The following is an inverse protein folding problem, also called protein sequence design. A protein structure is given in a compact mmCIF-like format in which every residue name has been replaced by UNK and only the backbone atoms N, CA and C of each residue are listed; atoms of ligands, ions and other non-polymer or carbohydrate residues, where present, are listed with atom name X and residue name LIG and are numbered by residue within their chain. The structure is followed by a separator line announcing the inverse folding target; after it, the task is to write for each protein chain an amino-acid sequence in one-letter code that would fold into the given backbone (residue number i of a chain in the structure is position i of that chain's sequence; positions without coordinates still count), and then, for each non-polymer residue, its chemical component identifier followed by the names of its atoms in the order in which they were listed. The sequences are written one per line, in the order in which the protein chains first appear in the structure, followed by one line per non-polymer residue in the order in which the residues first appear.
data_IF_628437659815
#
_entry.id   IF_628437659815
#
_cell.length_a   1.000
_cell.length_b   1.000
_cell.length_c   1.000
_cell.angle_alpha   90.00
_cell.angle_beta   90.00
_cell.angle_gamma   90.00
#
_symmetry.space_group_name_H-M   'P 1'
#
loop_
_entity.id
_entity.type
_entity.pdbx_description
1 polymer ?
#
# COMPACT_ATOMS: atom_id res chain seq x y z
N UNK A 1 -10.43 1.98 2.70
CA UNK A 1 -10.99 2.93 3.45
C UNK A 1 -10.38 4.21 3.32
N UNK A 2 -10.99 5.17 3.10
CA UNK A 2 -10.73 6.73 2.74
C UNK A 2 -10.19 6.90 3.88
N UNK A 3 -8.66 8.20 4.01
CA UNK A 3 -7.71 8.26 4.87
C UNK A 3 -8.18 9.58 4.60
N UNK A 4 -8.18 10.41 6.08
CA UNK A 4 -9.06 12.06 6.17
C UNK A 4 -8.02 12.86 7.10
N UNK A 5 -7.49 12.01 7.88
CA UNK A 5 -6.35 12.73 8.75
C UNK A 5 -4.81 12.29 8.51
N UNK A 6 -3.84 13.53 8.54
CA UNK A 6 -3.07 13.48 8.55
C UNK A 6 -1.97 12.75 9.99
N UNK A 7 -1.31 11.75 10.25
CA UNK A 7 -0.57 11.03 11.85
C UNK A 7 0.06 12.63 12.27
N UNK A 8 0.14 13.08 11.70
CA UNK A 8 0.40 14.61 12.62
C UNK A 8 -0.71 14.89 13.68
N UNK A 9 -2.12 14.66 13.55
CA UNK A 9 -3.01 14.53 14.20
C UNK A 9 -2.93 13.51 15.44
N UNK A 10 -2.68 12.42 15.20
CA UNK A 10 -2.03 10.94 16.27
C UNK A 10 -0.80 11.81 17.07
N UNK A 11 0.09 12.17 16.38
CA UNK A 11 0.74 12.28 16.71
C UNK A 11 1.10 13.66 17.93
N UNK A 12 -0.21 14.16 17.59
CA UNK A 12 -0.18 15.14 18.98
C UNK A 12 -0.78 15.21 19.88
N UNK A 13 -1.39 13.88 19.92
CA UNK A 13 -2.43 13.15 21.06
C UNK A 13 -0.89 12.32 21.62
N UNK A 14 -0.50 11.24 20.64
CA UNK A 14 0.61 11.02 21.01
C UNK A 14 1.56 11.24 22.17
N UNK A 15 2.01 12.67 22.02
CA UNK A 15 3.01 13.71 22.81
C UNK A 15 2.37 14.21 23.88
N UNK A 16 1.26 14.45 24.07
CA UNK A 16 0.32 14.87 24.72
C UNK A 16 0.76 13.57 26.06
N UNK A 17 0.63 12.52 25.77
CA UNK A 17 0.71 11.29 27.07
C UNK A 17 2.05 10.89 26.98
N UNK A 18 2.81 11.74 26.40
CA UNK A 18 4.13 10.95 26.23
C UNK A 18 5.03 11.45 27.03
N UNK A 19 4.68 12.83 27.15
CA UNK A 19 5.29 14.19 28.63
C UNK A 19 4.64 13.99 29.74
N UNK A 20 3.41 13.26 29.98
CA UNK A 20 2.40 13.27 31.32
C UNK A 20 2.75 11.78 32.20
N UNK A 21 2.09 10.77 31.19
CA UNK A 21 1.92 9.51 31.45
C UNK A 21 2.16 8.35 30.27
N UNK A 22 3.81 8.58 30.25
CA UNK A 22 3.88 7.87 29.05
C UNK A 22 3.92 6.26 28.98
N UNK A 23 3.48 5.13 30.38
CA UNK A 23 3.25 4.11 30.68
C UNK A 23 1.61 4.05 30.11
N UNK A 24 1.08 5.34 29.82
CA UNK A 24 -0.35 4.60 29.01
C UNK A 24 -0.43 5.07 27.96
N UNK A 25 0.74 5.94 27.05
CA UNK A 25 0.95 5.56 25.90
C UNK A 25 0.68 4.16 24.44
N UNK A 26 0.72 2.99 25.06
CA UNK A 26 0.14 1.82 24.63
C UNK A 26 -1.19 1.81 24.99
N UNK A 27 -1.96 2.05 25.72
CA UNK A 27 -3.44 1.77 25.72
C UNK A 27 -4.28 3.25 24.70
N UNK A 28 -3.93 4.21 24.24
CA UNK A 28 -3.97 4.63 23.37
C UNK A 28 -4.15 3.99 21.82
N UNK A 29 -3.39 3.11 21.78
CA UNK A 29 -3.45 1.90 20.10
C UNK A 29 -4.13 0.90 20.50
N UNK A 30 -5.07 0.34 21.84
CA UNK A 30 -5.92 -0.43 21.94
C UNK A 30 -7.68 -0.25 21.08
N UNK A 31 -7.63 -1.91 20.16
CA UNK A 31 -8.70 -1.57 19.29
C UNK A 31 -8.82 -0.63 18.50
N UNK A 32 -7.77 0.29 18.04
CA UNK A 32 -7.71 1.24 16.79
C UNK A 32 -8.52 0.71 15.65
N UNK A 33 -8.93 -0.51 15.56
CA UNK A 33 -8.90 -1.44 14.01
C UNK A 33 -8.15 -2.03 13.09
N UNK A 34 -8.38 -2.73 12.20
CA UNK A 34 -7.00 -3.36 11.57
C UNK A 34 -6.28 -2.43 10.64
N UNK A 35 -6.59 -1.17 10.20
CA UNK A 35 -5.67 -0.07 9.68
C UNK A 35 -4.28 -0.48 10.81
N UNK A 36 -4.63 -0.12 12.33
CA UNK A 36 -3.25 -0.14 12.52
C UNK A 36 -2.93 -1.38 13.23
N UNK A 37 -3.92 -2.16 14.04
CA UNK A 37 -3.21 -3.55 14.71
C UNK A 37 -3.06 -4.49 13.98
N UNK A 38 -2.67 -4.22 12.35
CA UNK A 38 -2.04 -5.16 11.70
C UNK A 38 -0.92 -4.75 11.39
N UNK A 39 -0.36 -3.22 11.81
CA UNK A 39 1.41 -3.30 11.39
C UNK A 39 1.91 -3.15 12.53
N UNK A 40 3.43 -3.81 11.70
CA UNK A 40 4.47 -4.52 12.77
C UNK A 40 4.90 -3.17 13.62
N UNK A 41 4.99 -2.06 13.69
CA UNK A 41 5.05 -0.85 14.56
C UNK A 41 3.95 0.36 14.72
N UNK A 42 2.83 0.14 15.49
CA UNK A 42 1.87 1.06 15.30
C UNK A 42 2.22 2.43 15.73
N UNK A 43 3.16 2.79 16.66
CA UNK A 43 3.85 4.21 17.44
C UNK A 43 4.88 4.49 16.40
N UNK A 44 5.74 3.59 15.42
CA UNK A 44 5.93 4.22 14.23
C UNK A 44 5.45 4.39 13.27
N UNK A 45 4.34 4.24 13.34
CA UNK A 45 3.35 4.73 12.01
C UNK A 45 2.66 5.79 12.57
N UNK A 46 1.95 6.08 13.32
CA UNK A 46 1.41 7.19 13.63
C UNK A 46 2.41 8.58 14.57
N UNK A 47 3.48 7.99 14.44
CA UNK A 47 4.45 9.14 14.81
C UNK A 47 4.82 9.88 13.44
N UNK A 48 5.00 8.77 12.40
CA UNK A 48 5.43 9.69 10.90
C UNK A 48 4.24 10.43 10.25
N UNK A 49 4.86 11.76 10.28
CA UNK A 49 3.60 12.56 10.23
C UNK A 49 3.27 12.87 8.66
N UNK A 50 3.83 12.11 7.39
CA UNK A 50 3.49 11.69 5.86
C UNK A 50 2.76 10.91 5.84
N UNK A 51 2.62 10.09 6.99
CA UNK A 51 1.21 9.14 6.87
C UNK A 51 -0.16 9.59 6.93
N UNK A 52 -0.90 8.70 7.26
CA UNK A 52 -2.61 9.39 7.31
C UNK A 52 -3.56 8.16 7.38
N UNK A 53 -4.59 8.42 8.14
CA UNK A 53 -5.30 7.31 8.70
C UNK A 53 -6.60 7.91 8.74
N UNK A 54 -7.57 6.68 8.19
CA UNK A 54 -8.73 7.00 8.92
C UNK A 54 -9.84 7.83 9.25
N UNK A 55 -10.63 8.49 9.60
CA UNK A 55 -11.33 9.19 10.52
C UNK A 55 -11.39 8.19 11.88
N UNK A 56 -12.55 6.77 11.76
CA UNK A 56 -12.49 6.05 12.60
C UNK A 56 -10.96 5.81 13.35
N UNK A 57 -10.04 5.47 12.96
CA UNK A 57 -8.65 5.14 13.58
C UNK A 57 -8.42 6.84 14.86
N UNK A 58 -9.13 7.67 14.45
CA UNK A 58 -8.94 9.23 15.14
C UNK A 58 -9.97 9.46 16.46
N UNK A 59 -11.44 8.54 15.88
CA UNK A 59 -12.15 8.52 16.84
C UNK A 59 -12.32 7.58 18.06
N UNK A 60 -11.60 6.51 18.01
CA UNK A 60 -11.01 5.66 18.77
C UNK A 60 -9.95 6.17 19.78
N UNK A 61 -9.20 6.57 18.93
CA UNK A 61 -7.86 7.01 19.75
C UNK A 61 -8.32 8.93 20.44
N UNK A 62 -9.66 9.51 20.09
CA UNK A 62 -9.86 10.57 20.84
C UNK A 62 -10.80 9.92 22.13
N UNK A 63 -11.28 8.56 22.19
CA UNK A 63 -12.32 7.82 22.79
C UNK A 63 -11.34 7.23 24.18
N UNK A 64 -10.20 6.50 23.51
CA UNK A 64 -9.19 5.96 24.06
C UNK A 64 -8.41 7.21 25.54
N UNK A 65 -7.92 8.09 24.42
CA UNK A 65 -7.71 9.55 25.66
C UNK A 65 -8.29 9.86 26.55
N UNK A 66 -9.85 9.73 26.12
CA UNK A 66 -10.52 10.56 27.47
C UNK A 66 -10.49 9.32 28.23
N UNK A 67 -10.44 7.73 28.06
CA UNK A 67 -11.00 7.06 29.10
C UNK A 67 -9.63 7.00 29.42
N UNK A 68 -8.15 6.99 29.23
CA UNK A 68 -7.54 6.67 29.85
C UNK A 68 -7.05 8.23 30.71
N UNK A 69 -7.78 9.41 30.62
CA UNK A 69 -7.47 10.77 31.34
C UNK A 69 -8.38 11.03 32.26
N UNK A 70 -9.50 10.71 32.00
CA UNK A 70 -11.12 10.72 32.39
C UNK A 70 -11.58 11.95 32.61
N UNK A 71 -11.01 12.42 31.66
CA UNK A 71 -11.29 14.35 31.65
C UNK A 71 -11.78 14.60 30.38
N UNK A 72 -13.52 14.98 30.61
CA UNK A 72 -14.15 15.41 29.28
C UNK A 72 -13.41 16.38 28.52
N UNK A 73 -12.73 17.33 28.34
CA UNK A 73 -12.15 18.49 27.91
C UNK A 73 -11.06 18.08 27.35
N UNK A 74 -10.02 16.95 27.45
CA UNK A 74 -8.93 16.30 27.27
C UNK A 74 -8.80 16.65 25.50
N UNK A 75 -9.54 16.86 24.58
CA UNK A 75 -9.63 16.65 23.12
C UNK A 75 -9.07 18.52 23.06
N UNK A 76 -9.67 19.01 23.78
CA UNK A 76 -9.06 20.95 23.90
C UNK A 76 -8.10 20.97 24.52
N UNK A 77 -7.25 20.45 25.59
CA UNK A 77 -5.82 20.15 25.71
C UNK A 77 -4.70 19.69 24.77
N UNK A 78 -4.98 18.88 24.43
CA UNK A 78 -4.36 18.00 23.34
C UNK A 78 -3.90 19.50 22.54
N UNK A 79 -5.15 19.50 21.84
CA UNK A 79 -5.27 20.31 20.60
C UNK A 79 -4.41 21.96 20.89
N UNK A 80 -5.01 22.33 22.31
CA UNK A 80 -4.51 23.57 22.69
C UNK A 80 -2.83 23.33 22.58
N UNK A 81 -2.30 22.27 23.49
CA UNK A 81 -0.51 21.91 23.61
C UNK A 81 0.06 21.49 22.39
N UNK A 82 -0.59 21.32 20.87
CA UNK A 82 -0.17 20.77 20.05
C UNK A 82 0.37 22.22 19.30
N UNK A 83 -0.49 23.36 19.27
CA UNK A 83 -0.33 24.79 18.83
C UNK A 83 0.02 25.65 19.88
N UNK A 84 0.55 25.02 21.08
CA UNK A 84 1.15 26.13 22.04
C UNK A 84 2.62 26.03 22.12
N UNK A 85 3.22 27.06 22.25
CA UNK A 85 5.03 27.14 22.10
C UNK A 85 5.59 26.60 23.42
N UNK A 86 5.27 25.02 23.85
CA UNK A 86 6.61 23.88 24.97
C UNK A 86 7.64 23.89 24.08
N UNK A 87 7.18 22.94 22.70
CA UNK A 87 8.57 22.18 21.83
C UNK A 87 7.66 22.66 20.29
N UNK A 88 9.07 23.40 19.37
CA UNK A 88 8.31 23.57 18.42
C UNK A 88 8.91 22.43 17.57
N UNK A 89 7.14 22.19 17.48
CA UNK A 89 6.85 21.04 16.58
C UNK A 89 6.94 21.35 14.85
N UNK A 90 6.40 20.39 14.32
CA UNK A 90 6.34 20.64 12.61
C UNK A 90 5.81 21.72 11.97
N UNK A 91 4.54 21.67 12.20
CA UNK A 91 3.58 22.15 11.84
C UNK A 91 4.07 24.07 13.05
N UNK A 92 4.30 24.09 13.95
CA UNK A 92 5.13 25.36 14.35
C UNK A 92 5.88 25.81 13.56
N UNK A 93 6.74 24.94 13.43
CA UNK A 93 7.60 25.49 12.65
C UNK A 93 7.34 26.10 10.93
N UNK A 94 6.50 25.26 10.10
CA UNK A 94 6.09 25.73 8.93
C UNK A 94 5.01 27.17 9.44
N UNK A 95 4.75 27.25 10.62
CA UNK A 95 4.07 27.95 10.64
C UNK A 95 4.75 29.27 10.69
N UNK A 96 5.52 29.21 11.65
CA UNK A 96 6.96 30.64 12.06
C UNK A 96 7.26 31.03 11.05
N UNK A 97 7.92 29.96 9.88
CA UNK A 97 8.62 30.69 8.95
C UNK A 97 8.14 31.42 7.69
N UNK A 98 6.31 30.64 7.29
CA UNK A 98 5.73 30.96 6.77
C UNK A 98 5.19 32.68 6.68
N UNK A 99 4.78 32.89 8.52
CA UNK A 99 4.10 34.12 8.37
C UNK A 99 4.24 34.63 10.20
N UNK A 100 4.49 35.93 9.54
CA UNK A 100 5.12 36.86 10.55
C UNK A 100 4.11 36.80 12.10
N UNK A 101 3.05 36.81 12.07
CA UNK A 101 2.05 36.72 13.39
C UNK A 101 0.66 36.11 12.91
N UNK A 102 -0.16 35.97 14.56
CA UNK A 102 -1.40 35.08 14.36
C UNK A 102 -2.34 35.63 13.31
N UNK A 103 -2.39 36.73 12.56
CA UNK A 103 -3.17 37.70 11.37
C UNK A 103 -2.97 36.76 10.44
N UNK A 104 -2.01 36.71 9.66
CA UNK A 104 -0.99 36.39 8.99
C UNK A 104 -1.46 34.66 8.69
N UNK A 105 -1.16 33.88 10.05
CA UNK A 105 -1.34 32.27 9.63
C UNK A 105 -2.90 32.18 9.79
N UNK A 106 -3.86 32.99 10.39
CA UNK A 106 -5.03 32.92 10.39
C UNK A 106 -5.25 32.80 8.79
N UNK A 107 -5.50 34.06 7.84
CA UNK A 107 -5.77 34.20 6.91
C UNK A 107 -4.99 32.94 5.93
N UNK A 108 -4.28 31.98 6.13
CA UNK A 108 -3.79 31.11 4.99
C UNK A 108 -4.66 29.34 6.00
N UNK A 109 -5.42 29.60 7.04
CA UNK A 109 -5.48 28.41 7.65
C UNK A 109 -6.15 26.97 6.71
N UNK A 110 -7.33 27.43 6.01
CA UNK A 110 -7.57 26.65 4.90
C UNK A 110 -6.18 26.06 4.09
N UNK A 111 -5.72 26.43 2.82
CA UNK A 111 -4.23 26.21 2.87
C UNK A 111 -3.60 25.36 3.34
N UNK A 112 -3.15 25.79 5.26
CA UNK A 112 -2.70 25.02 6.04
C UNK A 112 -3.60 23.38 6.13
N UNK A 113 -4.76 24.05 6.50
CA UNK A 113 -5.47 22.56 6.93
C UNK A 113 -5.55 21.18 5.92
N UNK A 114 -5.80 21.76 4.63
CA UNK A 114 -5.82 20.70 3.46
C UNK A 114 -4.64 20.07 3.04
N UNK A 115 -3.23 20.39 4.00
CA UNK A 115 -2.45 19.85 3.98
C UNK A 115 -2.52 18.39 5.01
N UNK A 116 -3.15 18.55 5.99
CA UNK A 116 -3.03 18.11 7.23
C UNK A 116 -4.60 16.92 7.56
N UNK A 117 -5.93 17.44 6.68
CA UNK A 117 -7.09 17.45 7.54
C UNK A 117 -8.16 16.86 5.43
N UNK A 118 -8.87 16.17 5.93
CA UNK A 118 -9.66 15.98 4.33
C UNK A 118 -11.28 15.82 4.28
N UNK A 119 -11.55 16.55 6.44
CA UNK A 119 -12.73 15.45 6.74
C UNK A 119 -13.53 17.21 6.92
N UNK A 120 -12.95 18.97 6.45
CA UNK A 120 -13.73 19.84 6.86
C UNK A 120 -12.97 20.92 5.60
N UNK A 121 -13.37 21.65 5.22
CA UNK A 121 -13.40 23.18 5.04
C UNK A 121 -13.52 24.36 6.28
N UNK A 122 -11.90 24.67 6.43
CA UNK A 122 -12.01 26.44 6.93
C UNK A 122 -12.39 27.45 6.54
N UNK A 123 -13.08 28.28 6.52
CA UNK A 123 -13.61 29.56 6.52
C UNK A 123 -12.99 30.29 7.56
N UNK A 124 -11.95 31.70 6.92
CA UNK A 124 -12.22 32.90 7.68
C UNK A 124 -12.92 33.93 7.23
N UNK A 125 -13.56 33.81 8.17
CA UNK A 125 -14.73 35.20 8.09
C UNK A 125 -14.25 36.51 8.10
N UNK A 126 -13.73 37.12 9.24
CA UNK A 126 -12.95 37.99 9.21
C UNK A 126 -11.36 37.95 10.25
N UNK A 127 -10.24 38.67 9.92
CA UNK A 127 -9.22 39.26 10.33
C UNK A 127 -8.44 40.41 10.85
N UNK A 128 -8.37 40.59 11.98
CA UNK A 128 -7.78 41.97 12.35
C UNK A 128 -6.47 42.02 13.21
N UNK A 129 -5.87 42.58 13.67
CA UNK A 129 -4.83 42.30 14.91
C UNK A 129 -4.67 41.75 15.62
N UNK A 130 -5.71 41.61 16.75
CA UNK A 130 -5.87 41.37 17.96
C UNK A 130 -7.79 40.19 18.04
N UNK A 131 -8.12 40.47 16.99
CA UNK A 131 -9.22 39.14 16.58
C UNK A 131 -9.37 38.66 15.27
N UNK A 132 -10.10 37.08 15.32
CA UNK A 132 -10.66 36.37 13.56
C UNK A 132 -11.85 35.92 14.12
N UNK A 133 -12.72 35.33 13.27
CA UNK A 133 -13.77 34.60 13.07
C UNK A 133 -13.57 33.89 12.34
N UNK A 134 -13.51 32.74 12.59
CA UNK A 134 -13.00 31.17 11.90
C UNK A 134 -14.28 29.98 11.81
N UNK A 135 -14.85 29.57 10.76
CA UNK A 135 -15.66 28.57 10.39
C UNK A 135 -15.25 27.31 10.29
N UNK A 136 -15.44 26.53 10.31
CA UNK A 136 -15.86 24.53 10.15
C UNK A 136 -16.56 24.41 9.63
N UNK A 137 -16.57 23.91 8.11
CA UNK A 137 -17.32 23.26 7.56
C UNK A 137 -17.25 22.06 7.54
N UNK A 138 -17.69 20.89 7.99
CA UNK A 138 -17.81 19.36 8.42
C UNK A 138 -18.38 18.89 6.97
N UNK A 139 -17.59 17.74 6.33
CA UNK A 139 -18.02 16.95 5.52
C UNK A 139 -18.90 15.68 6.40
N UNK A 140 -20.62 15.75 5.80
CA UNK A 140 -21.64 14.90 6.22
C UNK A 140 -21.17 13.55 6.29
N UNK A 141 -20.40 13.00 4.79
CA UNK A 141 -20.04 11.56 4.44
C UNK A 141 -18.64 11.34 5.79
N UNK A 142 -18.23 12.23 6.23
CA UNK A 142 -17.04 11.66 6.69
C UNK A 142 -16.93 11.54 8.20
N UNK A 143 -17.03 10.43 8.98
CA UNK A 143 -17.54 10.28 10.23
C UNK A 143 -16.66 11.97 11.30
N UNK A 144 -17.28 11.85 12.15
CA UNK A 144 -16.52 13.24 13.18
C UNK A 144 -17.57 13.35 14.62
N UNK A 145 -16.98 13.63 15.43
CA UNK A 145 -17.20 13.61 16.78
C UNK A 145 -16.72 14.71 17.61
N UNK A 146 -17.56 15.29 18.36
CA UNK A 146 -17.55 16.57 18.90
C UNK A 146 -15.85 16.98 19.53
N UNK A 147 -15.67 15.82 19.99
CA UNK A 147 -13.97 15.87 20.34
C UNK A 147 -12.94 16.38 19.24
N UNK A 148 -13.60 16.16 17.64
CA UNK A 148 -12.94 17.33 17.09
C UNK A 148 -13.08 18.63 16.90
N UNK A 149 -14.24 18.73 17.34
CA UNK A 149 -14.25 20.52 17.04
C UNK A 149 -13.79 21.02 18.84
N UNK A 150 -13.37 20.34 19.75
CA UNK A 150 -12.95 20.83 20.83
C UNK A 150 -11.72 20.58 20.75
N UNK A 151 -11.04 19.79 20.07
CA UNK A 151 -9.31 19.78 19.59
C UNK A 151 -9.32 21.12 18.48
N UNK A 152 -9.67 21.18 17.65
CA UNK A 152 -9.67 22.38 16.87
C UNK A 152 -9.79 23.90 17.55
N UNK A 153 -10.80 23.69 18.58
CA UNK A 153 -10.87 24.79 19.65
C UNK A 153 -9.60 25.02 20.30
N UNK A 154 -9.20 24.53 20.59
CA UNK A 154 -7.67 24.10 21.51
C UNK A 154 -6.72 24.55 20.58
N UNK A 155 -6.51 24.39 19.46
CA UNK A 155 -5.65 24.54 18.48
C UNK A 155 -5.52 26.39 18.46
N UNK A 156 -7.05 26.55 17.99
CA UNK A 156 -7.41 27.97 17.74
C UNK A 156 -6.51 28.59 18.98
N UNK A 157 -7.02 28.37 20.18
CA UNK A 157 -6.79 28.99 20.93
C UNK A 157 -4.96 29.25 21.26
N UNK A 158 -4.48 28.29 21.23
CA UNK A 158 -2.97 27.97 21.32
C UNK A 158 -1.88 29.03 20.01
N UNK A 159 -2.78 29.17 19.19
CA UNK A 159 -1.60 30.28 17.83
C UNK A 159 -1.22 31.17 17.93
N UNK A 160 -1.69 32.34 19.06
CA UNK A 160 -0.95 33.40 19.24
C UNK A 160 0.30 33.14 19.72
N UNK A 161 0.42 31.46 20.69
CA UNK A 161 1.57 31.68 21.75
C UNK A 161 2.48 31.27 21.03
N UNK A 162 2.65 30.86 19.52
CA UNK A 162 4.07 30.37 18.80
C UNK A 162 4.73 31.87 18.91
N UNK A 163 3.61 33.00 18.82
CA UNK A 163 4.66 34.62 18.78
C UNK A 163 4.82 35.15 20.19
N UNK A 164 4.54 34.33 21.07
CA UNK A 164 4.60 34.72 22.51
C UNK A 164 3.41 36.05 22.84
N UNK A 165 2.31 35.62 22.85
CA UNK A 165 1.19 36.02 22.78
C UNK A 165 0.57 35.56 23.78
N UNK A 166 -0.30 35.55 24.83
CA UNK A 166 -0.90 34.98 25.98
C UNK A 166 -2.18 33.93 24.64
N UNK A 167 -2.87 33.11 24.94
CA UNK A 167 -3.47 32.67 23.88
C UNK A 167 -4.62 32.97 23.44
N UNK A 168 -5.41 33.22 22.76
CA UNK A 168 -6.63 33.84 22.25
C UNK A 168 -7.81 32.93 23.24
N UNK A 169 -8.09 33.85 23.79
CA UNK A 169 -10.11 33.74 23.99
C UNK A 169 -10.86 33.30 22.86
N UNK A 170 -11.22 32.25 23.09
CA UNK A 170 -12.23 31.00 21.58
C UNK A 170 -13.47 31.73 22.53
N UNK A 171 -14.53 31.96 21.72
CA UNK A 171 -16.12 31.89 22.05
C UNK A 171 -16.44 31.10 20.73
N UNK A 172 -17.39 30.22 21.23
CA UNK A 172 -17.95 29.33 19.73
C UNK A 172 -19.44 29.51 20.56
N UNK A 173 -19.69 30.17 18.80
CA UNK A 173 -21.33 30.67 18.74
C UNK A 173 -22.12 29.63 18.38
N UNK A 174 -21.55 29.07 17.44
CA UNK A 174 -21.88 27.91 16.72
C UNK A 174 -21.68 26.57 16.78
N UNK A 175 -22.30 25.39 16.63
CA UNK A 175 -21.09 24.20 16.95
C UNK A 175 -22.05 22.92 15.77
N UNK A 176 -21.62 22.40 14.94
CA UNK A 176 -21.77 20.90 14.09
C UNK A 176 -22.61 20.49 14.41
N UNK A 177 -21.88 20.04 15.84
CA UNK A 177 -21.63 18.78 16.41
C UNK A 177 -23.48 19.57 18.01
N UNK A 178 -24.18 19.83 17.60
CA UNK A 178 -25.04 20.84 18.45
C UNK A 178 -26.30 20.59 17.69
N UNK A 179 -25.69 20.50 16.05
CA UNK A 179 -27.42 20.91 14.98
C UNK A 179 -27.05 22.16 14.36
N UNK A 180 -26.22 22.80 14.16
CA UNK A 180 -25.80 24.34 13.28
C UNK A 180 -25.29 23.57 11.82
N UNK A 181 -25.24 24.29 10.76
CA UNK A 181 -24.49 24.29 9.94
C UNK A 181 -22.64 24.14 9.47
N UNK A 182 -22.16 24.78 10.49
CA UNK A 182 -20.50 24.58 11.38
C UNK A 182 -20.46 25.19 12.60
N UNK A 183 -19.30 24.97 12.86
CA UNK A 183 -18.61 25.55 13.64
C UNK A 183 -17.90 26.99 13.39
N UNK A 184 -18.21 27.49 14.87
CA UNK A 184 -17.88 29.26 14.16
C UNK A 184 -17.22 29.60 15.87
N UNK A 185 -16.36 30.09 15.56
CA UNK A 185 -15.33 30.73 16.69
C UNK A 185 -14.72 31.89 16.59
N UNK A 186 -14.53 32.54 17.57
CA UNK A 186 -14.41 33.92 18.27
C UNK A 186 -13.29 34.17 18.64
N UNK A 187 -12.09 34.01 18.07
CA UNK A 187 -11.14 34.37 18.52
C UNK A 187 -10.60 35.71 19.40
N UNK A 188 -9.66 36.25 20.48
CA UNK A 188 -9.52 37.21 20.77
C UNK A 188 -8.70 37.50 21.47
N UNK A 189 -6.63 38.26 20.95
CA UNK A 189 -6.24 37.96 21.91
C UNK A 189 -5.08 39.61 21.97
N UNK A 190 -4.71 39.55 23.13
CA UNK A 190 -3.70 40.59 23.41
C UNK A 190 -2.67 41.08 23.14
N UNK A 191 -1.92 42.33 22.90
CA UNK A 191 -0.67 42.88 22.52
C UNK A 191 -0.29 42.83 23.89
N UNK A 192 0.80 42.19 23.85
CA UNK A 192 1.74 42.19 25.36
C UNK A 192 3.12 42.45 24.12
N UNK A 193 3.41 43.72 23.70
CA UNK A 193 5.47 43.54 23.16
C UNK A 193 6.06 44.48 24.27
N UNK A 194 6.68 43.71 24.73
CA UNK A 194 8.20 43.80 25.57
C UNK A 194 9.31 44.31 24.91
N UNK A 195 9.62 45.18 24.67
CA UNK A 195 10.82 45.95 23.36
C UNK A 195 12.11 44.42 23.73
N UNK A 196 12.50 43.91 24.72
CA UNK A 196 12.80 42.19 24.58
C UNK A 196 12.32 41.10 24.14
N UNK A 197 10.99 41.16 24.00
CA UNK A 197 10.11 40.19 23.15
C UNK A 197 10.31 40.47 22.42
N UNK A 198 10.61 41.86 20.90
CA UNK A 198 10.48 41.75 19.81
C UNK A 198 11.76 41.67 19.64
N UNK A 199 12.92 42.07 19.65
CA UNK A 199 14.12 41.51 20.11
C UNK A 199 14.38 40.20 19.94
N UNK A 200 13.84 39.22 21.02
CA UNK A 200 13.88 37.45 20.90
C UNK A 200 12.81 37.34 19.99
N UNK A 201 11.72 37.81 19.42
CA UNK A 201 10.79 37.46 17.97
C UNK A 201 11.85 37.59 16.71
N UNK A 202 13.10 38.09 17.04
CA UNK A 202 13.90 38.53 15.84
C UNK A 202 15.34 37.34 15.87
N UNK A 203 15.39 37.53 17.20
CA UNK A 203 16.71 36.00 17.34
C UNK A 203 16.32 34.80 17.19
N UNK A 204 14.98 34.43 17.81
CA UNK A 204 14.84 32.73 17.68
C UNK A 204 14.06 32.41 16.86
N UNK A 205 13.95 33.40 15.76
CA UNK A 205 13.50 32.50 14.04
C UNK A 205 15.09 31.97 13.81
N UNK A 206 16.70 32.57 14.26
CA UNK A 206 17.45 32.10 13.68
C UNK A 206 17.93 30.75 14.47
N UNK A 207 17.83 30.65 15.76
CA UNK A 207 18.47 29.39 16.27
C UNK A 207 17.28 28.15 16.52
N UNK A 208 16.23 28.01 15.55
CA UNK A 208 15.33 27.49 15.58
C UNK A 208 15.06 27.34 13.76
N UNK A 209 15.86 27.84 13.11
CA UNK A 209 16.56 27.47 11.64
C UNK A 209 17.57 26.84 11.46
N UNK A 210 18.39 26.61 12.43
CA UNK A 210 20.10 26.05 12.24
C UNK A 210 19.20 24.72 12.95
N UNK A 211 18.37 25.02 14.09
CA UNK A 211 17.98 23.31 14.15
C UNK A 211 16.74 22.69 13.11
N UNK A 212 16.03 23.19 12.28
CA UNK A 212 15.06 22.96 11.41
C UNK A 212 16.41 22.76 9.87
N UNK A 213 17.03 23.25 10.02
CA UNK A 213 18.12 23.20 8.87
C UNK A 213 18.64 21.53 8.99
N UNK A 214 19.22 21.32 9.99
CA UNK A 214 19.52 20.21 10.30
C UNK A 214 18.59 18.93 10.40
N UNK A 215 17.24 19.30 10.58
CA UNK A 215 16.34 18.20 10.50
C UNK A 215 15.82 18.12 8.84
N UNK A 216 15.55 19.11 7.92
CA UNK A 216 15.00 19.26 6.91
C UNK A 216 16.45 18.19 6.57
N UNK A 217 17.52 18.25 6.43
CA UNK A 217 19.49 18.15 6.00
C UNK A 217 18.98 16.35 5.80
N UNK A 218 18.19 15.70 7.55
CA UNK A 218 18.42 14.84 7.67
C UNK A 218 17.10 14.01 6.54
N UNK A 219 15.72 14.94 6.68
CA UNK A 219 14.92 14.53 6.32
C UNK A 219 15.70 14.52 4.80
N UNK A 220 15.86 15.31 4.51
CA UNK A 220 16.76 15.15 2.46
C UNK A 220 17.86 13.81 2.60
N UNK A 221 18.46 13.63 3.42
CA UNK A 221 19.41 12.80 3.61
C UNK A 221 18.49 11.17 3.42
N UNK A 222 17.68 11.40 4.27
CA UNK A 222 17.41 9.86 4.60
C UNK A 222 15.88 9.76 3.25
N UNK A 223 15.99 10.80 2.45
CA UNK A 223 15.17 10.63 1.17
C UNK A 223 16.12 10.02 0.21
N UNK A 224 17.09 11.27 0.40
CA UNK A 224 18.12 10.75 -0.78
C UNK A 224 18.75 9.10 -0.84
N UNK A 225 18.89 8.51 0.56
CA UNK A 225 18.84 7.21 0.57
C UNK A 225 17.72 6.27 0.32
N UNK A 226 16.33 6.30 0.68
CA UNK A 226 15.47 5.76 0.22
C UNK A 226 15.62 5.88 -1.50
N UNK A 227 15.26 6.54 -2.19
CA UNK A 227 15.57 6.97 -3.52
C UNK A 227 16.48 6.37 -3.86
N UNK A 228 17.71 6.32 -3.55
CA UNK A 228 19.28 5.08 -3.88
C UNK A 228 18.92 3.79 -3.60
N UNK A 229 17.83 3.27 -2.81
CA UNK A 229 17.54 1.63 -2.20
C UNK A 229 16.53 1.48 -3.82
N UNK A 230 15.83 2.13 -4.14
CA UNK A 230 14.43 2.14 -5.03
C UNK A 230 15.32 1.96 -6.29
N UNK A 231 16.52 2.60 -6.37
CA UNK A 231 17.16 2.83 -7.99
C UNK A 231 17.72 1.74 -8.45
N UNK A 232 18.35 0.94 -7.22
CA UNK A 232 18.91 -0.34 -6.94
C UNK A 232 18.21 -1.46 -7.30
N UNK A 233 17.04 -1.61 -6.23
CA UNK A 233 15.95 -2.68 -6.44
C UNK A 233 15.57 -2.36 -8.10
N UNK A 234 15.52 -1.18 -8.91
CA UNK A 234 14.76 -1.25 -10.10
C UNK A 234 15.76 -1.77 -11.17
N UNK A 235 17.27 -1.36 -11.25
CA UNK A 235 18.37 -2.01 -11.75
C UNK A 235 18.76 -3.51 -12.14
N UNK A 236 18.20 -3.82 -10.38
CA UNK A 236 18.20 -5.54 -10.28
C UNK A 236 17.32 -6.07 -11.13
N UNK A 237 15.48 -5.74 -10.72
CA UNK A 237 14.49 -6.08 -11.18
C UNK A 237 14.74 -6.10 -13.12
N UNK A 238 15.43 -4.86 -13.79
CA UNK A 238 15.11 -4.95 -14.70
C UNK A 238 16.97 -6.24 -15.51
N UNK A 239 17.65 -6.54 -14.74
CA UNK A 239 18.35 -7.34 -14.74
C UNK A 239 18.05 -8.50 -15.18
N UNK A 240 16.99 -8.95 -13.83
CA UNK A 240 16.25 -10.44 -13.60
C UNK A 240 15.32 -10.48 -14.99
N UNK A 241 14.79 -9.20 -15.44
CA UNK A 241 13.99 -9.49 -16.68
C UNK A 241 14.34 -9.45 -18.13
N UNK A 242 16.06 -9.22 -18.18
CA UNK A 242 16.85 -9.67 -19.22
C UNK A 242 17.00 -11.17 -19.23
N UNK A 243 17.62 -11.79 -17.92
CA UNK A 243 18.02 -12.88 -17.58
C UNK A 243 16.99 -13.56 -18.21
N UNK A 244 15.58 -13.26 -17.41
CA UNK A 244 14.64 -14.72 -18.06
C UNK A 244 13.83 -14.41 -19.48
N UNK A 245 14.21 -12.92 -20.12
CA UNK A 245 13.90 -13.26 -21.51
C UNK A 245 14.44 -14.07 -22.56
N UNK A 246 15.87 -13.76 -22.32
CA UNK A 246 17.07 -14.89 -22.87
C UNK A 246 16.86 -15.87 -22.17
N UNK A 247 16.51 -16.57 -21.21
CA UNK A 247 16.41 -17.85 -20.87
C UNK A 247 15.30 -18.37 -21.68
N UNK A 248 13.75 -17.63 -21.81
CA UNK A 248 13.11 -18.28 -22.45
C UNK A 248 13.29 -18.48 -24.05
N UNK A 249 14.05 -17.33 -24.53
CA UNK A 249 14.08 -17.46 -25.63
C UNK A 249 15.06 -18.30 -26.52
N UNK A 250 16.65 -18.75 -25.57
CA UNK A 250 17.36 -20.16 -25.68
C UNK A 250 16.40 -21.25 -25.41
N UNK A 251 15.05 -21.31 -24.45
CA UNK A 251 14.35 -23.04 -24.39
C UNK A 251 13.28 -22.53 -25.73
N UNK A 252 12.71 -21.44 -25.85
CA UNK A 252 12.20 -21.52 -27.50
C UNK A 252 12.70 -22.24 -28.68
N UNK A 253 13.88 -21.51 -28.91
CA UNK A 253 15.12 -22.34 -29.90
C UNK A 253 15.08 -23.85 -29.50
N UNK A 254 15.22 -24.27 -28.31
CA UNK A 254 15.66 -25.70 -27.96
C UNK A 254 14.42 -26.34 -28.41
N UNK A 255 13.54 -25.93 -28.00
CA UNK A 255 12.27 -26.54 -28.01
C UNK A 255 11.77 -26.59 -29.81
N UNK A 256 12.30 -25.71 -30.27
CA UNK A 256 12.05 -25.58 -31.65
C UNK A 256 12.89 -26.75 -32.70
N UNK A 257 14.10 -26.42 -32.28
CA UNK A 257 15.38 -27.49 -32.94
C UNK A 257 14.61 -28.98 -32.62
N UNK A 258 13.95 -29.38 -31.58
CA UNK A 258 13.88 -30.58 -30.82
C UNK A 258 12.75 -31.05 -31.47
N UNK A 259 11.94 -29.96 -32.02
CA UNK A 259 10.32 -30.71 -32.56
C UNK A 259 10.65 -30.95 -34.20
N UNK A 260 11.77 -29.74 -34.99
CA UNK A 260 11.83 -30.21 -36.03
C UNK A 260 12.68 -31.37 -36.36
N UNK A 261 13.80 -31.71 -35.72
CA UNK A 261 14.46 -33.15 -35.55
C UNK A 261 13.41 -34.27 -35.30
N UNK A 262 12.52 -33.95 -34.58
CA UNK A 262 11.35 -35.11 -34.27
C UNK A 262 10.58 -35.12 -35.67
N UNK A 263 10.24 -33.93 -36.11
CA UNK A 263 8.90 -33.96 -37.38
C UNK A 263 9.70 -34.95 -38.84
N UNK A 264 10.90 -34.37 -38.92
CA UNK A 264 11.78 -34.97 -40.03
C UNK A 264 12.85 -36.09 -39.93
N UNK A 265 12.53 -36.86 -38.69
CA UNK A 265 13.08 -38.25 -38.85
C UNK A 265 13.00 -39.21 -39.54
N UNK A 266 13.52 -40.12 -39.87
CA UNK A 266 13.38 -40.75 -41.34
C UNK A 266 13.04 -41.92 -40.24
N UNK A 267 11.99 -42.72 -41.50
CA UNK A 267 11.57 -44.19 -40.77
C UNK A 267 11.25 -44.56 -39.36
N UNK A 268 11.40 -43.27 -38.62
CA UNK A 268 11.19 -42.92 -36.96
C UNK A 268 9.72 -42.72 -36.79
N UNK A 269 8.50 -43.37 -36.86
CA UNK A 269 7.39 -42.77 -36.36
C UNK A 269 7.00 -42.63 -34.79
N UNK A 270 7.04 -41.43 -34.54
CA UNK A 270 7.25 -40.97 -33.04
C UNK A 270 5.68 -39.84 -33.09
N UNK A 271 4.82 -40.54 -32.03
CA UNK A 271 3.66 -40.36 -31.04
C UNK A 271 3.36 -39.26 -30.04
N UNK A 272 2.96 -38.52 -29.63
CA UNK A 272 2.60 -37.59 -28.18
C UNK A 272 1.46 -37.67 -27.97
N UNK A 273 0.91 -38.65 -27.19
CA UNK A 273 -0.05 -38.27 -26.57
C UNK A 273 -0.40 -38.27 -24.98
N UNK A 274 -2.08 -37.48 -24.77
CA UNK A 274 -1.85 -37.19 -22.80
C UNK A 274 -2.78 -38.79 -22.13
N UNK A 275 -2.65 -38.62 -20.73
CA UNK A 275 -3.15 -39.88 -19.96
C UNK A 275 -4.27 -40.02 -20.40
N UNK A 276 -5.03 -39.84 -21.33
CA UNK A 276 -5.90 -40.46 -21.69
C UNK A 276 -6.14 -41.05 -23.16
N UNK A 277 -4.87 -40.73 -23.40
CA UNK A 277 -4.56 -41.63 -24.87
C UNK A 277 -4.85 -41.15 -26.16
N UNK A 278 -5.59 -39.24 -25.87
CA UNK A 278 -5.40 -38.35 -26.87
C UNK A 278 -4.00 -38.02 -27.75
N UNK A 279 -4.54 -38.41 -29.11
CA UNK A 279 -2.57 -37.61 -29.75
C UNK A 279 -2.87 -35.91 -29.57
N UNK A 280 -1.55 -35.33 -29.41
CA UNK A 280 -1.15 -34.57 -29.38
C UNK A 280 -0.34 -34.18 -30.51
N UNK A 281 0.77 -34.82 -30.53
CA UNK A 281 1.75 -35.09 -31.35
C UNK A 281 2.09 -36.08 -32.09
N UNK A 282 2.39 -35.63 -33.63
CA UNK A 282 1.84 -36.98 -34.28
C UNK A 282 3.14 -36.80 -36.03
N UNK A 283 4.18 -37.05 -36.24
CA UNK A 283 5.66 -36.39 -37.07
C UNK A 283 4.85 -37.25 -38.37
N UNK A 284 6.18 -36.46 -39.06
CA UNK A 284 5.66 -37.07 -41.04
C UNK A 284 5.68 -38.74 -40.88
N UNK A 285 6.83 -38.94 -40.14
CA UNK A 285 6.97 -40.69 -40.22
C UNK A 285 5.64 -41.21 -40.07
N UNK A 286 4.78 -40.76 -38.98
CA UNK A 286 3.87 -41.54 -38.25
C UNK A 286 2.70 -41.33 -39.23
N UNK A 287 2.68 -40.24 -40.51
CA UNK A 287 1.39 -39.95 -41.46
C UNK A 287 1.94 -41.12 -42.59
N UNK A 288 3.22 -41.09 -42.80
CA UNK A 288 3.82 -42.02 -43.80
C UNK A 288 3.31 -43.90 -43.54
N UNK A 289 3.92 -44.07 -41.91
CA UNK A 289 3.25 -45.64 -42.09
C UNK A 289 2.09 -45.76 -41.61
N UNK A 290 1.53 -44.85 -40.97
CA UNK A 290 -0.23 -45.15 -40.11
C UNK A 290 -1.19 -44.58 -40.97
N UNK A 291 -0.64 -44.04 -42.28
CA UNK A 291 -1.36 -43.17 -43.15
C UNK A 291 -2.40 -42.19 -42.60
N UNK A 292 -2.56 -41.79 -41.09
CA UNK A 292 -3.01 -40.20 -41.33
C UNK A 292 -2.25 -39.16 -41.24
N UNK A 293 -2.71 -38.21 -41.71
CA UNK A 293 -2.38 -37.24 -41.57
C UNK A 293 -2.25 -36.60 -39.91
N UNK A 294 -1.33 -35.90 -39.59
CA UNK A 294 -1.25 -35.12 -38.45
C UNK A 294 -2.57 -34.60 -37.89
N UNK A 295 -3.08 -33.38 -39.04
CA UNK A 295 -4.82 -33.14 -38.95
C UNK A 295 -5.35 -33.81 -38.68
N UNK A 296 -5.30 -34.91 -38.95
CA UNK A 296 -6.49 -36.06 -38.66
C UNK A 296 -6.23 -36.69 -37.52
N UNK A 297 -4.86 -36.96 -37.12
CA UNK A 297 -4.88 -37.70 -35.77
C UNK A 297 -4.55 -37.36 -34.37
N UNK A 298 -4.17 -35.56 -34.20
CA UNK A 298 -3.86 -34.81 -33.44
C UNK A 298 -5.46 -34.52 -32.84
N UNK A 299 -5.81 -34.95 -31.38
CA UNK A 299 -7.00 -34.60 -30.75
C UNK A 299 -8.08 -35.70 -30.85
N UNK A 300 -7.46 -36.91 -31.51
CA UNK A 300 -8.06 -38.22 -31.77
C UNK A 300 -7.16 -39.32 -30.66
N UNK A 301 -8.07 -40.32 -30.31
CA UNK A 301 -7.23 -41.37 -29.08
C UNK A 301 -6.90 -42.01 -30.42
N UNK A 302 -5.95 -43.00 -29.76
CA UNK A 302 -4.64 -43.83 -30.00
C UNK A 302 -5.58 -45.18 -30.48
N UNK A 303 -6.37 -45.45 -29.58
CA UNK A 303 -7.16 -46.98 -29.78
C UNK A 303 -8.09 -46.46 -31.21
N UNK A 304 -8.66 -45.48 -31.39
CA UNK A 304 -9.21 -44.96 -32.55
C UNK A 304 -8.79 -45.40 -34.16
N UNK A 305 -6.94 -44.97 -33.83
CA UNK A 305 -6.85 -44.73 -34.99
C UNK A 305 -5.75 -45.96 -35.30
N UNK A 306 -4.57 -46.79 -34.21
CA UNK A 306 -3.38 -47.53 -35.00
C UNK A 306 -3.35 -48.59 -34.05
N UNK A 307 -4.18 -48.84 -32.49
CA UNK A 307 -3.88 -50.05 -31.59
C UNK A 307 -5.30 -50.52 -31.87
N UNK A 308 -4.86 -51.69 -32.48
CA UNK A 308 -6.00 -52.94 -31.96
C UNK A 308 -6.59 -53.18 -31.38
N UNK A 309 -7.97 -53.83 -31.55
CA UNK A 309 -8.95 -53.86 -30.14
C UNK A 309 -8.44 -54.89 -29.00
N UNK A 310 -7.65 -55.65 -29.76
CA UNK A 310 -7.29 -57.13 -28.58
C UNK A 310 -5.74 -56.46 -27.54
N UNK A 311 -5.02 -55.26 -28.35
CA UNK A 311 -4.17 -54.41 -27.70
C UNK A 311 -4.99 -53.60 -26.57
N UNK A 312 -6.27 -52.86 -26.99
CA UNK A 312 -6.89 -51.78 -26.33
C UNK A 312 -6.50 -51.76 -24.14
N UNK A 313 -6.74 -52.67 -23.71
CA UNK A 313 -6.82 -53.50 -22.86
C UNK A 313 -5.42 -53.13 -22.34
N UNK A 314 -4.49 -53.53 -22.64
CA UNK A 314 -2.71 -53.44 -22.28
C UNK A 314 -2.37 -52.15 -22.67
N UNK A 315 -3.09 -51.37 -23.95
CA UNK A 315 -2.79 -50.04 -23.65
C UNK A 315 -3.23 -49.07 -22.36
N UNK A 316 -4.58 -49.74 -22.31
CA UNK A 316 -5.55 -48.73 -20.71
C UNK A 316 -4.54 -49.01 -19.67
N UNK A 317 -4.02 -50.05 -19.12
CA UNK A 317 -3.12 -50.58 -18.16
C UNK A 317 -1.57 -49.32 -18.45
N UNK A 318 -1.27 -48.79 -19.59
CA UNK A 318 0.17 -48.58 -19.77
C UNK A 318 -0.32 -46.85 -19.69
N UNK A 319 -1.06 -46.30 -20.13
CA UNK A 319 -1.79 -45.13 -19.87
C UNK A 319 -1.89 -44.76 -18.44
N UNK A 320 -2.72 -45.48 -17.63
CA UNK A 320 -2.84 -45.07 -16.10
C UNK A 320 -1.22 -45.75 -15.44
N UNK A 321 -0.35 -46.30 -15.79
CA UNK A 321 0.87 -46.34 -14.99
C UNK A 321 1.35 -45.22 -15.46
N UNK A 322 1.05 -44.04 -17.00
CA UNK A 322 2.26 -43.25 -17.38
C UNK A 322 1.60 -41.86 -16.61
N UNK A 323 0.01 -42.01 -16.14
CA UNK A 323 -0.10 -40.70 -15.14
C UNK A 323 -0.14 -40.69 -14.13
N UNK A 324 0.71 -41.78 -13.60
CA UNK A 324 1.12 -41.75 -12.12
C UNK A 324 2.73 -41.74 -11.89
N UNK A 325 3.34 -41.42 -13.42
CA UNK A 325 5.03 -41.43 -12.91
C UNK A 325 4.83 -39.75 -12.38
N UNK A 326 6.12 -40.09 -11.83
CA UNK A 326 6.73 -38.87 -11.62
C UNK A 326 7.71 -38.49 -11.29
N UNK A 327 8.47 -39.32 -12.79
CA UNK A 327 9.97 -38.87 -13.30
C UNK A 327 9.75 -39.14 -14.54
N UNK A 328 10.74 -38.81 -15.65
CA UNK A 328 10.57 -39.26 -16.63
C UNK A 328 11.54 -40.66 -17.09
N UNK A 329 11.17 -41.48 -17.81
CA UNK A 329 11.73 -42.47 -18.23
C UNK A 329 10.67 -43.05 -18.75
N UNK A 330 11.18 -44.95 -19.23
CA UNK A 330 10.60 -46.00 -20.32
C UNK A 330 9.64 -46.46 -18.82
N UNK A 331 8.43 -46.48 -19.46
CA UNK A 331 7.27 -46.42 -18.98
C UNK A 331 6.86 -48.36 -19.08
N UNK A 332 7.40 -48.80 -20.29
CA UNK A 332 7.34 -50.16 -20.83
C UNK A 332 8.46 -50.93 -21.32
N UNK A 333 8.59 -51.94 -21.05
CA UNK A 333 10.15 -52.23 -22.29
C UNK A 333 9.81 -52.26 -23.61
N UNK A 334 10.81 -51.94 -24.26
CA UNK A 334 10.56 -52.27 -25.75
C UNK A 334 9.82 -53.29 -26.13
N UNK A 335 9.62 -53.59 -27.38
CA UNK A 335 8.65 -54.60 -27.80
C UNK A 335 8.43 -54.63 -29.40
N UNK A 336 7.93 -55.24 -29.80
CA UNK A 336 7.59 -55.42 -31.17
C UNK A 336 5.82 -55.89 -31.17
N UNK A 337 5.15 -54.67 -31.61
CA UNK A 337 3.65 -54.68 -31.82
C UNK A 337 2.83 -54.67 -33.00
N UNK A 338 2.02 -55.31 -33.54
CA UNK A 338 1.45 -55.26 -34.79
C UNK A 338 0.57 -53.97 -34.39
N UNK A 339 0.77 -52.73 -35.27
CA UNK A 339 -0.59 -51.66 -35.14
C UNK A 339 -1.26 -51.87 -35.96
N UNK A 340 -2.22 -51.49 -36.33
CA UNK A 340 -3.17 -50.92 -37.48
C UNK A 340 -2.83 -49.29 -38.23
N UNK A 341 -3.31 -49.51 -39.61
CA UNK A 341 -2.82 -48.44 -40.67
C UNK A 341 -4.34 -47.98 -40.94
N UNK A 342 -4.36 -46.84 -41.30
CA UNK A 342 -5.79 -46.26 -42.18
C UNK A 342 -6.50 -47.45 -42.89
N UNK A 343 -5.63 -48.62 -43.37
CA UNK A 343 -6.13 -49.40 -44.52
C UNK A 343 -6.88 -50.36 -43.74
N UNK A 344 -6.53 -50.50 -42.03
CA UNK A 344 -7.39 -51.78 -41.11
C UNK A 344 -6.02 -52.70 -41.33
N UNK A 345 -4.85 -52.68 -42.74
CA UNK A 345 -3.68 -53.55 -42.60
C UNK A 345 -2.80 -53.17 -41.21
N UNK A 346 -2.20 -54.53 -40.91
CA UNK A 346 -1.12 -54.69 -39.45
C UNK A 346 -0.04 -54.22 -40.05
N UNK A 347 0.89 -53.17 -39.22
CA UNK A 347 2.33 -53.37 -39.58
C UNK A 347 2.66 -53.30 -38.40
N UNK A 348 4.07 -54.42 -38.90
CA UNK A 348 4.82 -54.76 -37.20
C UNK A 348 6.07 -53.38 -36.70
N UNK A 349 6.01 -53.01 -35.78
CA UNK A 349 6.38 -51.74 -35.50
C UNK A 349 7.26 -52.35 -33.85
N UNK A 350 8.75 -51.92 -33.66
CA UNK A 350 9.35 -51.74 -32.32
C UNK A 350 9.38 -50.64 -31.56
N UNK A 351 7.90 -51.11 -30.78
CA UNK A 351 7.49 -49.81 -30.05
C UNK A 351 8.07 -49.25 -28.47
N UNK A 352 8.55 -48.56 -28.68
CA UNK A 352 9.28 -47.57 -27.07
C UNK A 352 8.52 -46.71 -26.40
N UNK A 353 7.92 -46.75 -25.43
CA UNK A 353 7.07 -45.55 -24.36
C UNK A 353 7.96 -44.69 -23.08
N UNK A 354 7.83 -43.83 -23.72
CA UNK A 354 8.60 -42.82 -22.50
C UNK A 354 7.57 -41.78 -21.84
N UNK A 355 7.58 -41.16 -20.54
CA UNK A 355 6.82 -40.46 -19.92
C UNK A 355 8.13 -38.86 -19.60
#
# INVERSE_FOLDING_TARGET
MEKHHSCLNSRAIIEYFQERDPEQVPRLFQGLGPEIENLPDPLEFLMEIHNWVSSEVMIRMFRNARKISGDEHIAFKMGFESAARKKLGYVQRIILFAYRNPRRTLRRVQKINDKFNRNKRVEVVETTRNRAVVRLHWFPEVPAIPDFCEFNKGIYCGIPTIWNLPPALVEETKCYFQGDEYCEYHLRWTKSYSLKEAILNFLVPWRALNYTIEELEKDKELLKKKFNEVHVLNMELQEKLAQLLQLQASLQESEARFRNLLEHLPGVAVQGFSTDGTVRYWNKASEELYGYAAKEAVGRKMTELIVPPELTLGFGKMLARGAKATHTGELVPPGEANLLTRSGSRVPVHAIHTV
#
